data_IF_101831501718
#
_entry.id   IF_101831501718
#
_cell.length_a   1.000
_cell.length_b   1.000
_cell.length_c   1.000
_cell.angle_alpha   90.00
_cell.angle_beta   90.00
_cell.angle_gamma   90.00
#
_symmetry.space_group_name_H-M   'P 1'
#
loop_
_entity.id
_entity.type
_entity.pdbx_description
1 polymer ?
#
# COMPACT_ATOMS: atom_id res chain seq x y z
N UNK A 1 17.11 27.31 9.00
CA UNK A 1 17.37 26.64 7.61
C UNK A 1 16.57 28.26 6.32
N UNK A 2 17.43 28.02 5.36
CA UNK A 2 16.62 29.42 4.60
C UNK A 2 15.49 28.12 4.00
N UNK A 3 13.49 29.68 4.00
CA UNK A 3 13.13 28.78 3.86
C UNK A 3 12.94 28.30 2.30
N UNK A 4 12.97 26.89 2.05
CA UNK A 4 12.58 26.53 0.45
C UNK A 4 11.81 27.34 -0.12
N UNK A 5 11.95 28.03 -1.53
CA UNK A 5 11.30 28.48 -2.59
C UNK A 5 10.42 27.14 -2.88
N UNK A 6 9.58 27.93 -3.58
CA UNK A 6 8.40 27.25 -4.05
C UNK A 6 8.83 27.04 -5.36
N UNK A 7 9.23 25.74 -6.08
CA UNK A 7 9.60 25.70 -7.98
C UNK A 7 8.31 24.90 -8.55
N UNK A 8 8.26 25.38 -9.40
CA UNK A 8 6.65 25.27 -10.87
C UNK A 8 7.66 23.80 -11.45
N UNK A 9 7.17 22.69 -11.32
CA UNK A 9 7.89 21.64 -12.13
C UNK A 9 7.54 21.66 -13.49
N UNK A 10 6.90 22.89 -14.01
CA UNK A 10 6.39 23.00 -15.21
C UNK A 10 5.45 21.24 -16.31
N UNK A 11 5.21 21.14 -15.58
CA UNK A 11 4.15 20.00 -16.46
C UNK A 11 3.03 21.15 -16.99
N UNK A 12 2.33 20.43 -17.74
CA UNK A 12 1.50 20.97 -18.76
C UNK A 12 0.21 20.89 -18.34
N UNK A 13 -0.25 20.09 -17.21
CA UNK A 13 -1.50 19.30 -16.32
C UNK A 13 -0.75 19.29 -15.03
N UNK A 14 -2.26 19.02 -14.20
CA UNK A 14 -2.32 18.81 -12.39
C UNK A 14 -1.24 17.13 -12.66
N UNK A 15 -0.24 18.10 -11.74
CA UNK A 15 0.50 17.33 -11.02
C UNK A 15 -0.26 15.95 -10.17
N UNK A 16 0.03 14.67 -10.85
CA UNK A 16 -0.33 13.41 -9.33
C UNK A 16 0.26 13.07 -8.74
N UNK A 17 1.97 12.83 -9.07
CA UNK A 17 2.82 11.78 -8.47
C UNK A 17 3.88 13.31 -8.04
N UNK A 18 4.44 13.05 -6.71
CA UNK A 18 5.70 13.24 -5.85
C UNK A 18 6.30 12.28 -5.35
N UNK A 19 7.86 12.58 -5.35
CA UNK A 19 8.12 11.61 -4.29
C UNK A 19 9.68 11.31 -4.79
N UNK A 20 10.81 11.22 -3.74
CA UNK A 20 11.90 11.13 -3.53
C UNK A 20 12.65 9.66 -3.59
N UNK A 21 13.92 9.67 -3.90
CA UNK A 21 14.82 8.70 -4.11
C UNK A 21 14.99 8.66 -2.28
N UNK A 22 15.83 7.10 -1.76
CA UNK A 22 15.45 6.77 -0.65
C UNK A 22 16.96 7.81 0.08
N UNK A 23 17.74 8.59 -0.74
CA UNK A 23 18.66 9.31 -0.25
C UNK A 23 18.35 10.76 -0.43
N UNK A 24 17.36 11.34 -1.20
CA UNK A 24 16.70 12.10 -1.28
C UNK A 24 17.25 13.42 -2.00
N UNK A 25 17.65 12.69 -3.09
CA UNK A 25 18.81 13.42 -4.07
C UNK A 25 18.14 13.36 -5.51
N UNK A 26 17.18 12.93 -5.19
CA UNK A 26 16.02 13.08 -6.84
C UNK A 26 14.88 13.00 -6.31
N UNK A 27 14.17 13.79 -7.44
CA UNK A 27 12.74 14.30 -7.15
C UNK A 27 12.31 13.48 -8.19
N UNK A 28 10.99 13.17 -8.31
CA UNK A 28 10.24 12.46 -9.44
C UNK A 28 8.88 13.12 -9.33
N UNK A 29 8.46 13.84 -10.33
CA UNK A 29 7.19 14.19 -10.72
C UNK A 29 6.17 13.79 -11.60
N UNK A 30 5.20 13.41 -12.04
CA UNK A 30 4.09 13.06 -12.87
C UNK A 30 3.18 13.71 -12.43
N UNK A 31 2.06 13.34 -13.97
CA UNK A 31 0.84 14.20 -14.50
C UNK A 31 0.00 14.25 -15.80
N UNK A 32 -0.76 14.68 -15.15
CA UNK A 32 -2.43 14.27 -16.38
C UNK A 32 -1.37 14.73 -17.71
N UNK A 33 -0.61 15.52 -17.72
CA UNK A 33 0.11 15.69 -19.21
C UNK A 33 0.53 14.27 -19.51
N UNK A 34 1.05 13.03 -19.40
CA UNK A 34 0.98 11.61 -19.37
C UNK A 34 2.68 11.58 -19.39
N UNK A 35 3.77 12.91 -18.96
CA UNK A 35 5.00 12.61 -18.71
C UNK A 35 5.81 12.83 -17.28
N UNK A 36 7.02 11.97 -17.16
CA UNK A 36 7.41 12.61 -15.72
C UNK A 36 8.48 13.14 -16.07
N UNK A 37 8.91 13.83 -15.06
CA UNK A 37 9.89 14.51 -14.94
C UNK A 37 10.66 14.28 -13.61
N UNK A 38 11.67 13.91 -13.70
CA UNK A 38 13.28 13.44 -12.60
C UNK A 38 13.97 15.08 -12.31
N UNK A 39 14.20 14.99 -11.31
CA UNK A 39 15.18 16.15 -10.92
C UNK A 39 16.57 15.89 -10.16
N UNK A 40 17.10 16.36 -10.26
CA UNK A 40 18.30 16.60 -9.12
C UNK A 40 18.11 17.11 -8.16
N UNK A 41 18.22 16.98 -6.52
CA UNK A 41 18.35 17.64 -5.60
C UNK A 41 19.47 18.02 -5.30
N UNK A 42 20.01 19.35 -4.75
CA UNK A 42 21.07 19.43 -3.60
C UNK A 42 20.64 19.31 -2.25
N UNK A 43 21.31 18.18 -1.94
CA UNK A 43 20.85 17.99 -0.29
C UNK A 43 21.40 19.03 0.59
N UNK A 44 22.18 20.09 0.03
CA UNK A 44 22.42 21.34 0.90
C UNK A 44 21.93 22.64 0.92
N UNK A 45 21.67 22.49 -0.11
CA UNK A 45 21.03 23.79 -0.61
C UNK A 45 19.40 23.78 -1.33
N UNK A 46 18.96 22.59 -1.25
CA UNK A 46 17.64 22.31 -1.84
C UNK A 46 17.50 22.56 -3.50
N UNK A 47 18.30 22.86 -4.09
CA UNK A 47 18.61 23.86 -5.74
C UNK A 47 18.15 22.48 -6.29
N UNK A 48 17.16 22.58 -7.54
CA UNK A 48 16.47 21.48 -7.83
C UNK A 48 16.77 21.87 -9.28
N UNK A 49 17.62 20.49 -10.36
CA UNK A 49 17.50 20.41 -11.36
C UNK A 49 16.96 19.66 -12.03
N UNK A 50 16.60 19.88 -13.31
CA UNK A 50 16.01 19.37 -14.30
C UNK A 50 16.80 18.08 -14.57
N UNK A 51 16.75 16.85 -14.76
CA UNK A 51 17.65 15.95 -14.97
C UNK A 51 16.85 15.38 -16.37
N UNK A 52 15.36 15.12 -16.82
CA UNK A 52 15.25 14.51 -17.84
C UNK A 52 13.76 15.03 -17.90
N UNK A 53 12.82 15.07 -18.85
CA UNK A 53 11.25 14.50 -19.19
C UNK A 53 11.13 13.77 -20.36
N UNK A 54 10.05 12.83 -19.65
CA UNK A 54 10.04 12.30 -20.80
C UNK A 54 8.56 11.61 -20.54
N UNK A 55 7.88 11.25 -22.08
CA UNK A 55 6.88 10.40 -22.06
C UNK A 55 6.82 9.08 -21.49
N UNK A 56 5.73 8.85 -20.31
CA UNK A 56 5.60 7.79 -19.46
C UNK A 56 4.95 6.92 -20.18
N UNK A 57 3.71 7.01 -20.62
CA UNK A 57 2.51 6.75 -20.81
C UNK A 57 1.42 7.23 -21.69
N UNK A 58 0.58 6.97 -22.63
CA UNK A 58 -0.47 6.96 -23.58
C UNK A 58 -1.89 7.76 -22.85
N UNK A 59 -1.96 7.56 -21.32
CA UNK A 59 -2.65 8.77 -20.63
C UNK A 59 -2.37 9.16 -19.11
N UNK A 60 -3.13 9.55 -18.13
CA UNK A 60 -3.06 10.57 -16.94
C UNK A 60 -1.50 9.26 -16.18
N UNK A 61 -1.07 9.68 -15.70
CA UNK A 61 -0.09 9.30 -14.88
C UNK A 61 -1.01 9.16 -13.23
N UNK A 62 -1.12 7.65 -12.73
CA UNK A 62 -1.74 7.59 -11.61
C UNK A 62 -1.04 7.33 -10.33
N UNK A 63 0.42 6.59 -10.24
CA UNK A 63 1.35 7.03 -9.70
C UNK A 63 2.64 6.14 -10.23
N UNK A 64 3.99 6.88 -9.14
CA UNK A 64 5.11 6.67 -9.88
C UNK A 64 6.06 6.75 -8.45
N UNK A 65 7.11 5.71 -8.31
CA UNK A 65 7.87 5.70 -7.26
C UNK A 65 9.62 4.91 -7.88
N UNK A 66 10.41 5.59 -6.72
CA UNK A 66 11.78 5.10 -6.96
C UNK A 66 11.82 3.37 -6.61
N UNK A 67 12.52 2.68 -7.20
CA UNK A 67 13.19 1.52 -6.50
C UNK A 67 14.18 1.39 -5.48
N UNK A 68 14.38 0.32 -5.03
CA UNK A 68 15.61 0.63 -3.95
C UNK A 68 17.10 0.75 -4.53
N UNK A 69 17.89 1.79 -4.03
CA UNK A 69 18.86 2.33 -4.79
C UNK A 69 20.06 0.77 -5.10
N UNK A 70 20.19 0.09 -4.53
CA UNK A 70 20.71 -1.28 -4.59
C UNK A 70 20.49 -1.94 -5.84
N UNK A 71 19.75 -1.79 -6.69
CA UNK A 71 19.11 -1.79 -8.05
C UNK A 71 19.77 -0.71 -9.36
N UNK A 72 20.45 0.24 -9.02
CA UNK A 72 20.59 1.78 -9.34
C UNK A 72 19.43 2.43 -9.43
N UNK A 73 19.77 3.50 -10.16
CA UNK A 73 17.91 4.58 -10.39
C UNK A 73 17.37 3.30 -11.52
N UNK A 74 16.39 2.75 -10.73
CA UNK A 74 15.03 2.95 -11.84
C UNK A 74 13.85 3.42 -11.15
N UNK A 75 12.70 3.26 -12.33
CA UNK A 75 11.49 3.96 -11.81
C UNK A 75 10.28 2.90 -12.05
N UNK A 76 9.43 2.89 -11.39
CA UNK A 76 8.22 2.49 -11.58
C UNK A 76 7.03 3.48 -11.98
N UNK A 77 5.76 3.41 -12.96
CA UNK A 77 5.19 4.16 -13.34
C UNK A 77 4.06 3.44 -13.27
N UNK A 78 2.65 3.80 -13.05
CA UNK A 78 1.57 3.57 -13.86
C UNK A 78 0.23 4.47 -14.27
N UNK A 79 -0.60 4.67 -15.16
CA UNK A 79 -1.21 4.76 -15.95
C UNK A 79 -2.34 4.44 -16.39
N UNK A 80 -3.14 5.87 -16.75
CA UNK A 80 -4.59 5.03 -17.28
C UNK A 80 -4.85 4.34 -18.42
N UNK A 81 -3.57 4.04 -19.12
CA UNK A 81 -3.34 3.73 -20.21
C UNK A 81 -3.26 2.00 -19.83
N UNK A 82 -3.46 1.55 -18.56
CA UNK A 82 -3.74 0.21 -18.39
C UNK A 82 -2.27 -0.55 -18.31
N UNK A 83 -1.50 0.04 -18.14
CA UNK A 83 -0.16 -0.16 -17.82
C UNK A 83 0.72 -0.03 -17.06
N UNK A 84 1.66 -0.84 -16.47
CA UNK A 84 2.52 -0.46 -15.57
C UNK A 84 3.85 -0.65 -16.18
N UNK A 85 4.85 0.27 -16.42
CA UNK A 85 6.12 0.82 -16.80
C UNK A 85 7.39 0.27 -15.66
N UNK A 86 8.54 -0.37 -16.19
CA UNK A 86 9.86 0.14 -15.19
C UNK A 86 11.01 0.41 -16.31
N UNK A 87 11.36 1.53 -15.38
CA UNK A 87 12.46 2.32 -16.16
C UNK A 87 13.79 2.42 -15.39
N UNK A 88 14.78 2.37 -16.37
CA UNK A 88 16.22 2.21 -16.26
C UNK A 88 17.20 3.81 -16.73
N UNK A 89 17.59 4.15 -15.55
CA UNK A 89 18.28 5.56 -16.04
C UNK A 89 19.35 4.69 -16.82
N UNK A 90 19.95 5.66 -17.56
CA UNK A 90 21.64 5.41 -18.88
C UNK A 90 22.05 6.73 -18.68
N UNK A 91 23.07 6.42 -17.14
CA UNK A 91 23.85 7.56 -16.98
C UNK A 91 24.81 7.98 -18.03
N UNK A 92 24.88 7.47 -18.97
CA UNK A 92 25.63 7.99 -19.89
C UNK A 92 24.99 8.66 -20.89
N UNK A 93 23.65 8.64 -21.00
CA UNK A 93 23.15 9.83 -22.03
C UNK A 93 22.95 11.64 -21.31
N UNK A 94 23.25 12.02 -21.96
CA UNK A 94 23.29 13.29 -21.82
C UNK A 94 21.60 14.10 -20.79
N UNK A 95 21.55 14.94 -19.94
CA UNK A 95 20.34 15.29 -19.13
C UNK A 95 19.68 15.75 -20.45
N UNK A 96 18.07 15.94 -20.31
CA UNK A 96 16.87 16.84 -20.76
C UNK A 96 16.89 15.81 -22.19
N UNK A 97 17.22 15.23 -22.93
CA UNK A 97 17.06 14.43 -24.17
C UNK A 97 15.80 13.73 -23.99
N UNK A 98 15.22 13.14 -23.37
CA UNK A 98 14.03 12.76 -22.93
C UNK A 98 14.58 11.00 -23.30
N UNK A 99 15.77 10.76 -23.09
CA UNK A 99 15.81 9.20 -23.59
C UNK A 99 17.22 8.76 -22.39
N UNK A 100 16.96 9.29 -21.01
CA UNK A 100 18.09 9.12 -19.92
C UNK A 100 17.56 8.12 -19.72
N UNK A 101 16.27 7.79 -19.32
CA UNK A 101 15.02 6.53 -19.17
C UNK A 101 14.94 6.02 -20.40
N UNK A 102 15.06 5.11 -19.90
CA UNK A 102 14.79 3.81 -21.18
C UNK A 102 13.54 2.99 -19.78
N UNK A 103 12.32 2.41 -20.92
CA UNK A 103 11.69 1.83 -20.46
C UNK A 103 12.15 0.35 -20.55
N UNK A 104 12.23 -0.69 -19.34
CA UNK A 104 12.54 -2.32 -19.91
C UNK A 104 11.73 -3.16 -19.63
N UNK A 105 10.84 -3.01 -18.83
CA UNK A 105 9.23 -3.80 -19.05
C UNK A 105 8.15 -2.91 -18.86
N UNK A 106 7.11 -3.24 -19.20
CA UNK A 106 5.64 -3.39 -18.89
C UNK A 106 4.77 -4.48 -18.45
N UNK A 107 3.92 -4.17 -17.30
CA UNK A 107 2.85 -5.52 -17.50
C UNK A 107 1.96 -4.68 -17.65
N UNK A 108 0.66 -5.40 -18.20
CA UNK A 108 -0.26 -5.02 -18.68
C UNK A 108 -1.45 -5.53 -17.61
N UNK A 109 -2.15 -4.48 -17.66
CA UNK A 109 -2.99 -4.69 -16.91
C UNK A 109 -3.92 -6.15 -17.12
N UNK A 110 -4.60 -7.04 -16.65
CA UNK A 110 -5.31 -8.19 -16.46
C UNK A 110 -6.16 -8.53 -15.45
N UNK A 111 -7.45 -8.39 -15.73
CA UNK A 111 -8.62 -7.67 -16.46
C UNK A 111 -7.93 -6.29 -16.71
N UNK A 112 -8.51 -6.22 -18.66
CA UNK A 112 -8.42 -4.79 -18.57
C UNK A 112 -9.18 -3.57 -18.07
N UNK A 113 -8.58 -3.42 -16.61
CA UNK A 113 -9.00 -2.29 -15.80
C UNK A 113 -7.42 -1.23 -15.14
N UNK A 114 -7.61 -0.09 -15.56
CA UNK A 114 -6.78 0.73 -15.24
C UNK A 114 -6.10 0.24 -13.71
N UNK A 115 -4.54 0.55 -13.32
CA UNK A 115 -4.41 0.46 -11.82
C UNK A 115 -4.43 1.77 -11.14
N UNK A 116 -4.80 1.41 -10.00
CA UNK A 116 -4.83 2.94 -9.45
C UNK A 116 -3.86 3.27 -8.45
N UNK A 117 -3.09 2.29 -7.73
CA UNK A 117 -2.10 2.53 -6.95
C UNK A 117 -0.63 1.24 -7.06
N UNK A 118 0.52 2.00 -6.64
CA UNK A 118 1.38 0.32 -6.95
C UNK A 118 1.92 0.85 -5.51
N UNK A 119 2.88 -0.30 -5.09
CA UNK A 119 4.26 -0.09 -4.45
C UNK A 119 4.95 -1.52 -4.66
N UNK A 120 6.40 -0.81 -4.21
CA UNK A 120 7.93 -1.91 -4.35
C UNK A 120 8.63 -2.08 -3.19
N UNK A 121 8.79 -3.14 -2.61
CA UNK A 121 9.90 -3.42 -1.69
C UNK A 121 11.05 -3.96 -2.27
N UNK A 122 11.94 -3.76 -1.72
CA UNK A 122 12.87 -5.00 -2.19
C UNK A 122 13.95 -4.98 -0.64
N UNK A 123 13.95 -6.45 -0.27
CA UNK A 123 14.28 -6.89 0.91
C UNK A 123 15.82 -7.28 0.32
N UNK A 124 17.05 -6.69 1.38
CA UNK A 124 18.35 -6.83 1.15
C UNK A 124 18.66 -7.58 2.48
N UNK A 125 17.79 -8.87 3.25
CA UNK A 125 18.21 -9.68 4.36
C UNK A 125 19.22 -10.56 3.96
N UNK A 126 19.15 -11.46 3.32
CA UNK A 126 20.06 -12.99 2.47
C UNK A 126 20.27 -12.12 1.43
N UNK A 127 19.42 -12.23 0.33
CA UNK A 127 19.22 -12.48 -1.27
C UNK A 127 18.43 -11.24 -1.47
N UNK A 128 18.90 -9.86 -2.94
CA UNK A 128 18.51 -9.04 -3.04
C UNK A 128 16.99 -9.59 -3.76
N UNK A 129 15.81 -9.54 -3.09
CA UNK A 129 14.74 -9.65 -3.92
C UNK A 129 13.67 -8.69 -3.83
N UNK A 130 12.88 -8.12 -4.80
CA UNK A 130 12.29 -7.13 -5.01
C UNK A 130 10.86 -7.92 -5.66
N UNK A 131 10.11 -6.92 -4.93
CA UNK A 131 8.45 -7.54 -4.83
C UNK A 131 8.02 -6.20 -5.21
N UNK A 132 6.41 -6.15 -6.11
CA UNK A 132 5.58 -5.40 -7.23
C UNK A 132 4.06 -5.90 -6.84
N UNK A 133 3.49 -4.36 -6.23
CA UNK A 133 2.04 -4.83 -5.74
C UNK A 133 1.52 -3.75 -6.83
N UNK A 134 0.22 -4.01 -7.33
CA UNK A 134 -0.34 -3.54 -8.18
C UNK A 134 -1.72 -3.37 -7.95
N UNK A 135 -2.38 -2.78 -8.13
CA UNK A 135 -4.11 -2.37 -7.41
C UNK A 135 -4.96 -2.20 -8.33
N UNK A 136 -6.01 -2.66 -8.94
CA UNK A 136 -6.66 -2.37 -10.03
C UNK A 136 -7.85 -1.58 -9.64
N UNK A 137 -8.54 -0.49 -10.38
CA UNK A 137 -9.80 0.39 -10.37
C UNK A 137 -11.17 -0.89 -9.55
N UNK A 138 -10.96 -2.38 -9.57
CA UNK A 138 -12.06 -3.24 -8.95
C UNK A 138 -11.43 -4.18 -8.46
N UNK A 139 -10.08 -3.04 -7.39
CA UNK A 139 -9.68 -4.25 -6.45
C UNK A 139 -9.04 -5.25 -6.50
N UNK A 140 -8.43 -5.80 -7.71
CA UNK A 140 -7.83 -6.57 -7.70
C UNK A 140 -6.46 -6.56 -7.55
N UNK A 141 -5.91 -7.12 -6.55
CA UNK A 141 -4.26 -7.11 -6.12
C UNK A 141 -4.09 -7.76 -6.79
N UNK A 142 -2.44 -7.73 -7.09
CA UNK A 142 -1.67 -8.39 -8.46
C UNK A 142 -0.28 -8.10 -7.42
N UNK A 143 0.29 -9.29 -7.15
CA UNK A 143 1.95 -9.56 -6.98
C UNK A 143 2.65 -10.09 -7.51
N UNK A 144 3.69 -9.13 -7.85
CA UNK A 144 4.66 -9.82 -9.05
C UNK A 144 6.17 -9.70 -8.19
N UNK A 145 7.14 -10.41 -8.65
CA UNK A 145 8.84 -10.51 -8.75
C UNK A 145 9.14 -10.96 -9.89
N UNK A 146 10.50 -9.89 -10.08
CA UNK A 146 11.35 -10.04 -11.43
C UNK A 146 11.17 -12.11 -11.31
N UNK A 147 11.66 -12.48 -12.92
CA UNK A 147 12.05 -13.51 -13.33
C UNK A 147 13.57 -13.84 -12.54
N UNK A 148 14.41 -12.72 -12.43
CA UNK A 148 15.56 -12.82 -12.25
C UNK A 148 15.91 -11.79 -10.78
N UNK A 149 16.34 -11.98 -9.94
CA UNK A 149 16.91 -10.20 -8.96
C UNK A 149 17.56 -9.23 -9.49
N UNK A 150 18.85 -10.25 -10.96
CA UNK A 150 19.35 -8.80 -11.04
C UNK A 150 18.76 -8.31 -12.50
N UNK A 151 17.77 -8.80 -12.98
CA UNK A 151 17.11 -8.19 -14.07
C UNK A 151 15.75 -8.18 -14.55
N UNK A 152 15.31 -6.38 -14.13
CA UNK A 152 13.58 -6.29 -13.91
C UNK A 152 13.18 -6.24 -15.48
N UNK A 153 13.64 -6.68 -16.63
CA UNK A 153 12.78 -7.26 -17.48
C UNK A 153 11.79 -7.74 -17.62
N UNK A 154 12.05 -8.93 -17.01
CA UNK A 154 10.83 -10.19 -17.06
C UNK A 154 10.24 -10.20 -15.54
N UNK A 155 8.80 -10.17 -15.19
CA UNK A 155 8.56 -9.90 -14.20
C UNK A 155 7.01 -11.45 -13.89
N UNK A 156 7.41 -12.02 -12.97
CA UNK A 156 6.69 -13.54 -12.90
C UNK A 156 5.15 -12.76 -11.81
N UNK A 157 4.15 -13.22 -12.22
CA UNK A 157 3.05 -13.40 -10.68
C UNK A 157 2.91 -14.05 -9.85
N UNK A 158 3.20 -13.67 -8.95
CA UNK A 158 3.35 -14.72 -7.58
C UNK A 158 2.12 -14.67 -7.01
N UNK A 159 1.03 -13.64 -6.95
CA UNK A 159 -0.45 -13.99 -6.12
C UNK A 159 -1.30 -12.89 -7.15
N UNK A 160 -2.62 -13.40 -7.34
CA UNK A 160 -3.90 -12.38 -7.36
C UNK A 160 -4.96 -13.03 -6.88
N UNK A 161 -5.81 -11.78 -6.16
CA UNK A 161 -6.95 -12.34 -5.61
C UNK A 161 -7.83 -10.39 -5.68
N UNK A 162 -8.67 -10.68 -5.32
CA UNK A 162 -9.81 -9.41 -5.19
C UNK A 162 -10.18 -9.06 -3.47
N UNK A 163 -9.86 -8.14 -3.42
CA UNK A 163 -9.52 -7.43 -1.50
C UNK A 163 -10.93 -6.76 -1.60
N UNK A 164 -11.50 -6.79 -2.47
CA UNK A 164 -13.40 -6.46 -1.92
C UNK A 164 -13.72 -7.99 -2.15
N UNK A 165 -15.32 -7.87 -1.04
CA UNK A 165 -16.02 -9.23 -0.98
C UNK A 165 -16.47 -9.61 -2.20
N UNK A 166 -17.26 -10.50 -2.71
CA UNK A 166 -17.89 -10.31 -4.47
C UNK A 166 -18.84 -9.24 -4.12
N UNK A 167 -19.59 -9.07 -3.15
CA UNK A 167 -20.77 -8.39 -3.37
C UNK A 167 -20.27 -6.75 -2.88
N UNK A 168 -18.97 -6.55 -3.07
CA UNK A 168 -18.34 -4.98 -2.53
C UNK A 168 -17.63 -4.36 -3.68
N UNK A 169 -17.35 -5.56 -5.21
CA UNK A 169 -16.75 -5.27 -5.86
C UNK A 169 -17.70 -3.53 -6.84
N UNK A 170 -16.66 -2.92 -7.03
CA UNK A 170 -17.38 -1.52 -7.27
C UNK A 170 -17.91 -1.55 -8.72
N UNK A 171 -18.89 -1.37 -9.29
CA UNK A 171 -19.89 -0.83 -10.09
C UNK A 171 -18.57 0.20 -11.38
N UNK A 172 -18.96 0.39 -12.34
CA UNK A 172 -18.77 1.27 -13.79
C UNK A 172 -19.27 2.47 -13.14
N UNK A 173 -18.18 3.55 -13.14
CA UNK A 173 -18.82 4.29 -12.50
C UNK A 173 -18.89 5.19 -11.46
N UNK A 174 -18.66 4.03 -10.17
CA UNK A 174 -18.66 4.71 -8.79
C UNK A 174 -17.20 5.27 -8.40
N UNK A 175 -16.85 5.87 -7.52
CA UNK A 175 -16.21 6.43 -6.90
C UNK A 175 -15.32 5.51 -5.84
N UNK A 176 -14.33 4.99 -6.65
CA UNK A 176 -13.47 4.28 -5.67
C UNK A 176 -12.18 4.59 -5.43
N UNK A 177 -11.60 4.16 -4.17
CA UNK A 177 -10.45 4.80 -3.22
C UNK A 177 -9.90 3.16 -3.39
N UNK A 178 -8.06 3.11 -3.69
CA UNK A 178 -7.32 2.15 -3.36
C UNK A 178 -6.16 2.19 -3.36
N UNK A 179 -5.51 1.84 -2.33
CA UNK A 179 -4.40 2.40 -1.93
C UNK A 179 -3.46 0.85 -1.30
N UNK A 180 -2.61 0.44 -1.73
CA UNK A 180 -1.64 -0.32 -1.39
C UNK A 180 -0.08 0.22 -0.79
N UNK A 181 0.36 -0.24 0.20
CA UNK A 181 1.82 -0.26 0.61
C UNK A 181 2.18 -1.49 1.08
N UNK A 182 3.46 -2.11 0.86
CA UNK A 182 4.46 -2.83 1.61
C UNK A 182 4.85 -2.15 3.39
N UNK A 183 4.58 -3.51 4.24
CA UNK A 183 5.43 -3.60 5.22
C UNK A 183 6.81 -2.44 5.27
N UNK A 184 6.57 -1.39 5.43
CA UNK A 184 8.55 -1.17 5.23
C UNK A 184 9.44 -1.58 6.20
N UNK A 185 9.19 -2.45 7.27
CA UNK A 185 10.34 -2.67 8.17
C UNK A 185 10.61 -3.93 7.37
N UNK A 186 11.92 -4.26 7.60
CA UNK A 186 12.25 -5.55 7.04
C UNK A 186 11.78 -7.07 7.57
N UNK A 187 11.48 -7.04 8.86
CA UNK A 187 10.91 -8.32 9.30
C UNK A 187 9.12 -7.75 9.82
N UNK A 188 8.17 -8.57 9.40
CA UNK A 188 7.04 -8.01 10.26
C UNK A 188 7.19 -8.90 11.55
N UNK A 189 5.78 -7.79 12.28
CA UNK A 189 5.95 -7.78 13.41
C UNK A 189 5.51 -9.75 14.10
N UNK A 190 4.44 -9.92 13.51
CA UNK A 190 4.56 -11.08 14.28
C UNK A 190 5.53 -12.36 14.16
N UNK A 191 6.57 -11.73 13.21
CA UNK A 191 7.70 -12.86 12.98
C UNK A 191 8.62 -12.29 13.85
N UNK A 192 8.82 -11.32 13.91
CA UNK A 192 10.00 -11.02 15.20
C UNK A 192 10.06 -11.32 16.48
N UNK A 193 8.66 -12.00 16.76
CA UNK A 193 8.40 -12.90 17.80
C UNK A 193 8.68 -14.40 18.20
N UNK A 194 8.75 -14.98 16.78
CA UNK A 194 9.11 -16.20 16.21
C UNK A 194 10.50 -16.46 16.35
N UNK A 195 10.51 -17.30 16.70
CA UNK A 195 12.09 -18.20 16.61
C UNK A 195 12.11 -18.81 15.08
N UNK A 196 11.47 -18.64 14.43
CA UNK A 196 11.44 -18.99 12.78
C UNK A 196 12.31 -18.47 11.87
N UNK A 197 12.91 -19.23 11.33
CA UNK A 197 14.28 -18.17 10.09
C UNK A 197 13.11 -18.05 8.87
N UNK A 198 11.98 -17.56 9.39
CA UNK A 198 11.04 -16.53 8.19
C UNK A 198 11.13 -14.93 7.59
N UNK A 199 12.36 -14.46 7.49
CA UNK A 199 13.01 -13.56 7.54
C UNK A 199 12.10 -12.85 6.13
N UNK A 200 11.93 -13.43 5.31
CA UNK A 200 11.21 -13.22 4.08
C UNK A 200 9.80 -12.95 3.94
N UNK A 201 9.19 -12.93 5.07
CA UNK A 201 7.80 -13.00 4.94
C UNK A 201 7.24 -11.48 4.39
N UNK A 202 6.70 -11.03 3.65
CA UNK A 202 5.62 -10.01 3.22
C UNK A 202 4.42 -8.95 4.05
N UNK A 203 4.06 -8.42 4.73
CA UNK A 203 3.26 -7.77 4.81
C UNK A 203 2.73 -6.54 4.40
N UNK A 204 1.52 -6.20 3.84
CA UNK A 204 0.98 -5.13 2.94
C UNK A 204 0.01 -4.91 4.03
N UNK A 205 -0.29 -2.75 3.53
CA UNK A 205 -1.56 -3.10 3.93
C UNK A 205 -2.00 -2.41 2.55
N UNK A 206 -3.49 -2.76 2.90
CA UNK A 206 -4.67 -1.75 1.80
C UNK A 206 -5.60 -1.35 1.93
N UNK A 207 -6.05 -0.05 1.54
CA UNK A 207 -7.26 0.66 1.15
C UNK A 207 -7.95 -0.38 0.47
N UNK A 208 -9.30 -0.29 0.84
CA UNK A 208 -10.26 -1.21 -0.42
C UNK A 208 -11.85 0.06 0.21
N UNK A 209 -11.91 0.76 -0.89
CA UNK A 209 -12.82 1.91 -0.68
C UNK A 209 -12.79 2.26 0.88
N UNK A 210 -14.15 1.91 2.04
CA UNK A 210 -13.89 2.21 3.27
C UNK A 210 -13.41 1.18 4.27
N UNK A 211 -12.47 0.34 3.96
CA UNK A 211 -12.01 -0.72 4.93
C UNK A 211 -10.10 -0.67 4.46
N UNK A 212 -9.89 -0.65 5.31
CA UNK A 212 -8.36 -0.99 5.68
C UNK A 212 -7.97 -2.34 5.89
N UNK A 213 -7.33 -3.45 5.29
CA UNK A 213 -6.77 -4.41 5.88
C UNK A 213 -5.54 -4.65 5.23
N UNK A 214 -5.33 -5.87 6.58
CA UNK A 214 -3.88 -5.80 6.42
C UNK A 214 -3.52 -7.59 6.13
N UNK A 215 -2.77 -7.33 5.39
CA UNK A 215 -2.13 -9.10 4.65
C UNK A 215 -1.16 -9.39 5.16
N UNK A 216 -0.33 -10.50 4.89
CA UNK A 216 0.23 -11.31 5.58
C UNK A 216 0.81 -12.47 4.54
N UNK A 217 2.05 -12.44 3.86
CA UNK A 217 2.42 -13.27 3.12
C UNK A 217 3.35 -14.77 3.49
N UNK A 218 2.45 -16.21 3.33
CA UNK A 218 2.75 -17.00 3.41
C UNK A 218 3.25 -18.08 2.77
N UNK A 219 4.71 -18.77 2.76
CA UNK A 219 4.95 -19.83 1.77
C UNK A 219 4.30 -20.94 2.15
N UNK A 220 3.42 -21.84 1.19
CA UNK A 220 2.35 -22.97 1.58
C UNK A 220 3.61 -24.19 1.75
N UNK A 221 3.58 -24.89 2.65
CA UNK A 221 4.76 -25.89 3.64
C UNK A 221 4.48 -27.30 2.44
N UNK A 222 4.94 -27.73 1.68
CA UNK A 222 4.65 -28.37 0.78
C UNK A 222 4.17 -30.25 1.77
N UNK A 223 4.69 -30.35 3.18
CA UNK A 223 3.63 -31.05 3.83
C UNK A 223 2.50 -30.63 4.69
N UNK A 224 1.44 -31.31 3.72
CA UNK A 224 0.22 -31.02 4.04
C UNK A 224 -0.08 -31.31 5.73
N UNK A 225 -0.98 -30.74 6.31
CA UNK A 225 -2.10 -31.22 7.45
C UNK A 225 -3.12 -30.40 7.39
N UNK A 226 -3.86 -30.22 5.88
CA UNK A 226 -5.07 -29.84 5.79
C UNK A 226 -5.87 -30.24 7.10
N UNK A 227 -6.11 -29.69 8.10
CA UNK A 227 -6.79 -30.33 9.29
C UNK A 227 -8.42 -29.66 9.14
N UNK A 228 -8.95 -29.83 7.95
CA UNK A 228 -10.44 -29.59 7.37
C UNK A 228 -10.90 -30.19 6.93
N UNK A 229 -11.79 -30.88 7.71
CA UNK A 229 -13.09 -32.01 8.25
C UNK A 229 -13.02 -33.02 6.73
N UNK A 230 -12.94 -33.93 7.22
CA UNK A 230 -14.01 -35.41 6.55
C UNK A 230 -15.34 -34.88 5.85
N UNK A 231 -15.33 -35.32 4.90
CA UNK A 231 -16.45 -35.56 3.83
C UNK A 231 -16.87 -35.22 2.93
N UNK A 232 -16.44 -36.80 2.27
CA UNK A 232 -17.10 -37.26 0.95
C UNK A 232 -16.69 -37.16 -0.67
N UNK A 233 -15.82 -37.79 -1.07
CA UNK A 233 -14.79 -37.58 -2.07
C UNK A 233 -15.64 -37.54 -3.26
N UNK A 234 -14.87 -36.71 -4.34
CA UNK A 234 -15.08 -36.16 -5.58
C UNK A 234 -13.27 -35.74 -6.42
N UNK A 235 -12.85 -36.71 -6.87
CA UNK A 235 -11.98 -36.25 -7.77
C UNK A 235 -11.79 -34.80 -8.51
N UNK A 236 -10.66 -34.31 -7.91
CA UNK A 236 -10.70 -33.22 -8.47
C UNK A 236 -8.78 -32.52 -8.38
N UNK A 237 -8.65 -32.62 -9.56
CA UNK A 237 -7.45 -32.44 -10.01
C UNK A 237 -6.91 -31.01 -9.63
N UNK A 238 -6.16 -30.78 -8.92
CA UNK A 238 -5.39 -29.31 -8.42
C UNK A 238 -4.14 -28.46 -9.70
N UNK A 239 -5.41 -27.68 -10.49
CA UNK A 239 -5.37 -26.93 -11.61
C UNK A 239 -4.12 -26.41 -11.57
N UNK A 240 -2.72 -26.48 -11.96
CA UNK A 240 -2.21 -25.39 -11.87
C UNK A 240 -2.17 -24.65 -13.43
N UNK A 241 -2.64 -23.37 -13.72
CA UNK A 241 -3.23 -22.34 -14.23
C UNK A 241 -1.68 -21.99 -14.99
N UNK A 242 -0.70 -22.42 -16.12
CA UNK A 242 0.26 -22.09 -16.73
C UNK A 242 0.05 -21.73 -17.85
N UNK A 243 -0.14 -20.01 -17.67
CA UNK A 243 0.32 -18.93 -18.10
C UNK A 243 1.32 -18.90 -19.71
N UNK A 244 1.36 -19.51 -20.53
CA UNK A 244 2.03 -19.90 -21.98
C UNK A 244 1.61 -18.64 -22.26
N UNK A 245 3.02 -17.85 -22.98
CA UNK A 245 3.25 -16.79 -24.29
C UNK A 245 4.20 -17.06 -24.20
N UNK A 246 4.80 -18.27 -25.00
CA UNK A 246 5.82 -18.06 -26.15
C UNK A 246 5.44 -19.48 -27.32
N UNK A 247 5.82 -19.06 -28.33
CA UNK A 247 5.56 -19.91 -29.49
C UNK A 247 6.97 -20.63 -29.57
N UNK A 248 7.63 -21.63 -29.29
CA UNK A 248 9.01 -22.08 -29.18
C UNK A 248 9.36 -23.27 -28.84
N UNK A 249 9.37 -24.59 -29.53
CA UNK A 249 9.94 -25.57 -28.52
C UNK A 249 10.10 -26.18 -27.59
N UNK A 250 9.81 -27.05 -26.85
CA UNK A 250 9.60 -27.62 -25.72
C UNK A 250 11.05 -28.12 -25.39
N UNK A 251 10.75 -28.24 -23.94
CA UNK A 251 11.95 -28.89 -22.88
C UNK A 251 10.74 -29.53 -21.43
N UNK A 252 11.24 -30.52 -21.36
CA UNK A 252 11.18 -31.12 -20.74
C UNK A 252 10.88 -30.97 -18.99
N UNK A 253 9.61 -31.09 -17.98
CA UNK A 253 9.61 -30.69 -16.87
C UNK A 253 11.28 -31.73 -15.64
N UNK A 254 11.96 -31.08 -15.52
CA UNK A 254 12.64 -31.30 -14.19
C UNK A 254 12.99 -30.30 -13.64
N UNK A 255 12.58 -30.45 -12.06
CA UNK A 255 13.47 -29.49 -11.11
C UNK A 255 12.82 -28.25 -10.36
N UNK A 256 11.63 -28.02 -9.58
CA UNK A 256 11.36 -27.33 -8.73
C UNK A 256 10.23 -27.15 -8.80
N UNK A 257 9.46 -27.69 -7.37
CA UNK A 257 7.89 -27.11 -6.61
C UNK A 257 8.22 -25.33 -6.23
N UNK A 258 7.71 -24.38 -7.29
CA UNK A 258 7.68 -23.25 -7.01
C UNK A 258 7.17 -23.41 -5.31
N UNK A 259 7.89 -22.43 -4.61
CA UNK A 259 7.52 -22.01 -3.13
C UNK A 259 7.20 -20.32 -3.42
N UNK A 260 5.75 -20.85 -4.10
CA UNK A 260 4.71 -19.34 -4.16
C UNK A 260 4.33 -18.79 -2.98
N UNK A 261 4.89 -17.35 -2.57
CA UNK A 261 4.19 -16.67 -1.40
C UNK A 261 2.73 -16.42 -1.60
N UNK A 262 1.63 -16.83 -0.79
CA UNK A 262 0.61 -16.60 -0.89
C UNK A 262 -0.30 -15.45 0.07
N UNK A 263 -0.98 -14.63 -0.31
CA UNK A 263 -1.61 -13.70 0.87
C UNK A 263 -2.55 -13.53 1.39
N UNK A 264 -2.65 -13.55 3.11
CA UNK A 264 -3.50 -13.73 3.27
C UNK A 264 -4.04 -12.13 4.32
N UNK A 265 -5.35 -12.53 4.88
CA UNK A 265 -6.35 -11.66 5.50
C UNK A 265 -6.11 -11.55 6.83
N UNK A 266 -5.00 -10.62 7.46
CA UNK A 266 -5.09 -11.02 9.08
C UNK A 266 -5.13 -10.35 9.82
N UNK A 267 -5.50 -8.82 9.45
CA UNK A 267 -6.66 -8.14 9.98
C UNK A 267 -7.46 -6.85 9.52
N UNK A 268 -8.73 -6.82 9.56
CA UNK A 268 -9.37 -6.02 9.31
C UNK A 268 -9.58 -4.74 10.34
N UNK A 269 -9.05 -3.79 10.14
CA UNK A 269 -9.40 -2.89 10.50
C UNK A 269 -10.90 -2.12 10.93
N UNK A 270 -11.11 -1.10 12.12
CA UNK A 270 -12.96 -0.72 12.02
C UNK A 270 -12.90 0.16 10.50
N UNK A 271 -14.17 -0.48 10.05
CA UNK A 271 -14.66 0.27 8.81
C UNK A 271 -14.75 1.61 8.77
N UNK A 272 -14.46 2.73 7.75
CA UNK A 272 -14.57 4.31 7.75
C UNK A 272 -16.26 4.23 7.52
N UNK A 273 -16.41 5.97 8.20
CA UNK A 273 -17.50 6.13 7.59
C UNK A 273 -17.69 6.77 6.22
N UNK A 274 -16.61 6.81 5.12
CA UNK A 274 -16.91 7.15 3.80
C UNK A 274 -15.04 6.76 3.40
N UNK A 275 -14.98 6.98 2.22
CA UNK A 275 -13.21 6.43 1.25
C UNK A 275 -12.18 7.10 2.13
N UNK A 276 -11.52 5.59 2.49
CA UNK A 276 -9.90 6.11 2.57
C UNK A 276 -9.48 6.51 1.42
N UNK A 277 -8.81 7.71 1.54
CA UNK A 277 -8.12 8.17 0.34
C UNK A 277 -6.24 7.52 0.10
N UNK A 278 -6.05 7.62 1.40
CA UNK A 278 -4.64 6.92 1.55
C UNK A 278 -4.04 6.42 3.27
N UNK A 279 -3.08 5.64 3.13
CA UNK A 279 -2.65 4.56 3.85
C UNK A 279 -1.55 4.72 4.13
N UNK A 280 -1.12 5.01 5.12
CA UNK A 280 0.63 4.87 5.44
C UNK A 280 1.09 3.72 6.95
N UNK A 281 2.15 2.82 6.56
CA UNK A 281 2.19 2.03 7.18
C UNK A 281 3.61 2.93 7.68
N UNK A 282 4.08 2.76 9.30
CA UNK A 282 5.30 3.29 9.79
C UNK A 282 6.12 2.83 9.84
N UNK A 283 7.34 2.92 9.44
CA UNK A 283 9.08 2.46 9.58
C UNK A 283 8.63 2.63 10.63
N UNK A 284 9.67 1.55 11.38
CA UNK A 284 10.44 1.37 12.69
C UNK A 284 9.27 1.03 13.50
N UNK A 285 9.09 -0.27 14.18
CA UNK A 285 7.94 -0.89 14.76
C UNK A 285 8.52 -0.68 16.02
N UNK A 286 8.63 0.40 16.94
CA UNK A 286 8.64 0.48 18.68
C UNK A 286 7.91 -0.60 19.59
N UNK A 287 8.93 -1.18 20.39
CA UNK A 287 8.28 -1.60 21.23
C UNK A 287 7.43 -2.74 21.05
N UNK A 288 7.15 -3.72 19.58
CA UNK A 288 6.43 -4.61 19.06
C UNK A 288 5.25 -3.70 19.34
N UNK A 289 4.70 -2.84 18.11
CA UNK A 289 3.57 -2.19 18.01
C UNK A 289 3.81 -1.79 16.28
N UNK A 290 3.15 -1.99 15.35
CA UNK A 290 2.98 -1.55 14.28
C UNK A 290 2.26 -0.74 14.03
N UNK A 291 2.29 0.70 13.40
CA UNK A 291 1.13 1.55 12.79
C UNK A 291 1.10 2.07 11.94
N UNK A 292 -0.34 1.66 11.88
CA UNK A 292 -1.21 2.87 10.40
C UNK A 292 -1.82 3.79 10.30
N UNK A 293 -1.51 4.99 9.98
CA UNK A 293 -2.40 5.97 9.59
C UNK A 293 -3.32 5.89 8.44
N UNK A 294 -4.54 6.27 8.38
CA UNK A 294 -5.45 6.46 7.15
C UNK A 294 -5.82 7.94 6.99
N UNK A 295 -6.05 8.64 5.59
CA UNK A 295 -6.71 9.70 5.30
C UNK A 295 -7.86 9.21 4.94
N UNK A 296 -9.20 9.78 5.42
CA UNK A 296 -10.53 9.05 5.17
C UNK A 296 -11.52 10.59 4.67
N UNK A 297 -12.45 10.26 3.62
CA UNK A 297 -12.96 11.17 2.91
C UNK A 297 -13.63 12.27 3.85
N UNK A 298 -13.87 11.42 5.15
CA UNK A 298 -14.59 12.31 6.00
C UNK A 298 -14.26 13.26 6.72
N UNK A 299 -12.24 13.55 6.38
CA UNK A 299 -12.11 14.45 6.99
C UNK A 299 -11.29 14.09 8.22
N UNK A 300 -11.28 12.87 9.35
CA UNK A 300 -10.97 12.74 10.02
C UNK A 300 -9.27 12.07 9.36
N UNK A 301 -8.13 12.15 10.25
CA UNK A 301 -7.05 10.99 9.87
C UNK A 301 -7.02 10.00 11.46
N UNK A 302 -7.07 8.59 11.17
CA UNK A 302 -6.73 8.04 12.16
C UNK A 302 -5.83 6.99 12.11
N UNK A 303 -4.99 6.63 13.08
CA UNK A 303 -3.12 5.94 14.17
C UNK A 303 -3.99 4.93 14.33
N UNK A 304 -3.84 3.51 14.12
CA UNK A 304 -4.04 2.35 14.12
C UNK A 304 -2.52 1.90 15.30
N UNK A 305 -2.71 1.39 16.27
CA UNK A 305 -1.84 0.51 16.91
C UNK A 305 -2.02 -0.76 16.82
N UNK A 306 -1.28 -1.63 15.87
CA UNK A 306 -1.51 -3.05 15.88
C UNK A 306 -0.53 -3.46 16.68
N UNK A 307 -0.59 -4.95 17.46
CA UNK A 307 -0.23 -5.74 18.58
C UNK A 307 0.07 -6.97 18.21
N UNK A 308 0.66 -8.49 18.65
CA UNK A 308 0.73 -9.01 18.68
C UNK A 308 0.18 -10.29 19.99
N UNK A 309 -0.47 -11.39 19.37
CA UNK A 309 -0.92 -12.35 20.18
C UNK A 309 -0.42 -13.39 19.82
N UNK A 310 -0.58 -14.59 20.41
CA UNK A 310 -0.11 -15.75 19.76
C UNK A 310 -1.66 -16.79 19.37
N UNK A 311 -0.88 -17.23 18.65
CA UNK A 311 -2.00 -17.95 17.88
C UNK A 311 -2.42 -19.69 18.60
N UNK A 312 -3.56 -20.52 18.56
CA UNK A 312 -3.70 -21.53 19.07
C UNK A 312 -2.65 -22.53 18.72
N UNK A 313 -2.20 -22.29 17.69
CA UNK A 313 -1.17 -23.62 17.52
C UNK A 313 0.48 -22.86 17.09
N UNK A 314 0.38 -21.87 18.72
CA UNK A 314 1.86 -21.82 18.69
C UNK A 314 2.55 -22.32 19.54
N UNK A 315 2.16 -23.26 20.21
CA UNK A 315 2.96 -24.20 21.56
C UNK A 315 2.80 -25.92 20.80
N UNK A 316 3.06 -25.93 19.24
CA UNK A 316 3.72 -26.89 18.67
C UNK A 316 4.94 -27.14 18.76
N UNK A 317 5.36 -27.48 19.63
CA UNK A 317 7.13 -27.85 19.68
C UNK A 317 7.65 -28.26 21.02
N UNK A 318 7.28 -27.69 22.22
CA UNK A 318 7.62 -28.44 23.38
C UNK A 318 7.46 -29.41 23.92
N UNK A 319 8.82 -30.34 23.15
CA UNK A 319 9.20 -31.79 23.73
C UNK A 319 9.82 -31.77 25.27
N UNK A 320 9.40 -31.25 26.28
CA UNK A 320 9.92 -31.20 27.89
C UNK A 320 9.97 -32.42 28.66
N UNK A 321 10.37 -33.75 28.22
CA UNK A 321 10.92 -34.02 28.93
C UNK A 321 10.97 -33.95 30.32
N UNK A 322 10.49 -33.43 31.43
CA UNK A 322 10.61 -33.20 32.97
C UNK A 322 9.57 -33.06 33.90
N UNK A 323 9.70 -34.56 34.39
CA UNK A 323 9.06 -35.22 35.35
C UNK A 323 9.12 -34.41 36.35
N UNK A 324 8.60 -33.58 37.46
CA UNK A 324 8.62 -33.54 38.56
C UNK A 324 7.70 -32.80 39.56
N UNK A 325 7.24 -33.94 40.47
CA UNK A 325 6.39 -33.64 40.92
C UNK A 325 6.32 -32.75 42.27
N UNK A 326 5.44 -32.09 42.97
CA UNK A 326 5.50 -31.87 44.41
C UNK A 326 3.53 -30.93 44.36
N UNK A 327 3.16 -32.13 45.15
CA UNK A 327 2.01 -31.72 46.00
C UNK A 327 1.84 -30.24 47.26
N UNK A 328 0.71 -30.15 46.91
CA UNK A 328 0.95 -28.51 47.93
C UNK A 328 -0.82 -28.77 47.61
N UNK A 329 -1.86 -29.08 48.29
CA UNK A 329 -3.17 -28.93 49.02
C UNK A 329 -3.27 -27.95 49.96
N UNK A 330 -4.39 -26.45 48.75
CA UNK A 330 -5.25 -26.15 49.75
C UNK A 330 -6.63 -26.13 49.59
N UNK A 331 -7.38 -26.64 50.62
CA UNK A 331 -8.92 -26.35 50.53
C UNK A 331 -9.23 -24.78 50.31
N UNK A 332 -10.12 -24.61 50.06
CA UNK A 332 -10.69 -23.36 50.68
C UNK A 332 -12.32 -23.47 50.14
N UNK A 333 -13.36 -23.72 51.21
CA UNK A 333 -15.10 -24.32 50.66
C UNK A 333 -15.17 -22.69 51.24
N UNK A 334 -16.35 -22.31 50.49
CA UNK A 334 -17.44 -21.52 50.59
C UNK A 334 -18.82 -21.67 49.63
N UNK A 335 -19.70 -21.74 50.65
CA UNK A 335 -21.19 -22.18 50.04
C UNK A 335 -21.84 -20.71 49.56
N UNK A 336 -23.05 -20.35 49.20
CA UNK A 336 -23.96 -20.92 49.05
C UNK A 336 -24.91 -20.69 48.13
N UNK A 337 -25.64 -21.15 47.05
CA UNK A 337 -27.13 -20.57 47.09
C UNK A 337 -28.03 -19.43 46.67
N UNK A 338 -28.72 -19.48 45.27
CA UNK A 338 -29.63 -18.29 45.14
C UNK A 338 -30.12 -18.81 43.80
N UNK A 339 -31.39 -20.18 43.50
CA UNK A 339 -31.84 -20.25 42.39
C UNK A 339 -33.11 -19.64 42.44
N UNK A 340 -33.68 -19.53 41.07
CA UNK A 340 -34.61 -19.04 40.32
C UNK A 340 -34.55 -19.26 38.86
N UNK A 341 -35.92 -20.18 38.51
CA UNK A 341 -36.30 -20.64 37.20
C UNK A 341 -37.20 -19.95 36.72
N UNK A 342 -37.38 -19.67 35.12
CA UNK A 342 -38.63 -19.64 34.18
C UNK A 342 -37.56 -19.85 32.69
N UNK A 343 -38.48 -20.96 32.67
CA UNK A 343 -38.45 -21.53 30.88
C UNK A 343 -39.43 -20.47 30.02
N UNK A 344 -39.23 -20.08 28.95
CA UNK A 344 -40.05 -20.40 27.74
C UNK A 344 -38.91 -20.12 26.64
N UNK A 345 -39.21 -20.18 25.11
CA UNK A 345 -39.70 -21.59 24.45
C UNK A 345 -39.27 -21.11 22.95
N UNK A 346 -38.57 -21.99 22.29
CA UNK A 346 -38.31 -21.85 21.02
C UNK A 346 -39.52 -21.61 19.93
N UNK A 347 -39.51 -20.80 19.15
CA UNK A 347 -40.21 -21.00 17.74
C UNK A 347 -39.38 -20.92 15.97
N UNK A 348 -39.08 -22.12 15.94
CA UNK A 348 -38.59 -22.41 14.35
C UNK A 348 -39.70 -21.56 13.54
N UNK A 349 -39.48 -20.48 12.37
CA UNK A 349 -39.87 -20.62 11.11
C UNK A 349 -39.22 -21.12 9.88
N UNK A 350 -38.99 -21.83 9.18
CA UNK A 350 -38.31 -21.81 7.84
C UNK A 350 -39.31 -21.21 6.81
N UNK A 351 -38.69 -20.60 5.62
CA UNK A 351 -39.73 -20.57 4.69
C UNK A 351 -38.95 -20.89 3.43
N UNK A 352 -39.01 -22.37 2.41
CA UNK A 352 -38.73 -22.45 1.37
C UNK A 352 -39.63 -22.28 -0.06
N UNK A 353 -39.37 -22.03 -0.83
CA UNK A 353 -40.09 -21.87 -2.10
C UNK A 353 -40.54 -20.70 -3.06
N UNK A 354 -40.15 -20.34 -4.39
CA UNK A 354 -40.72 -20.64 -5.31
C UNK A 354 -39.93 -20.67 -6.36
N UNK A 355 -40.02 -20.86 -7.62
CA UNK A 355 -39.53 -21.46 -8.51
C UNK A 355 -40.56 -21.45 -9.96
N UNK A 356 -39.44 -20.85 -11.15
CA UNK A 356 -40.22 -21.49 -12.13
C UNK A 356 -41.18 -20.26 -12.99
N UNK A 357 -41.29 -19.48 -14.43
CA UNK A 357 -39.85 -20.22 -15.49
C UNK A 357 -40.32 -18.43 -16.88
N UNK A 358 -39.43 -18.84 -17.62
CA UNK A 358 -39.16 -17.86 -19.04
C UNK A 358 -38.21 -17.93 -19.91
N UNK A 359 -38.41 -19.10 -20.84
CA UNK A 359 -37.25 -19.62 -22.10
C UNK A 359 -37.04 -17.95 -22.71
N UNK A 360 -36.17 -17.97 -23.81
CA UNK A 360 -35.59 -18.03 -24.60
C UNK A 360 -34.64 -16.95 -25.17
N UNK A 361 -33.02 -17.17 -25.78
CA UNK A 361 -32.78 -17.87 -26.50
C UNK A 361 -30.93 -17.54 -26.59
N UNK A 362 -30.42 -18.91 -27.47
CA UNK A 362 -28.95 -19.44 -27.40
C UNK A 362 -27.96 -18.24 -28.03
N UNK A 363 -27.60 -17.62 -27.37
CA UNK A 363 -26.19 -17.38 -28.43
C UNK A 363 -24.98 -17.92 -28.04
N UNK A 364 -24.28 -19.08 -28.37
CA UNK A 364 -22.90 -19.65 -27.74
C UNK A 364 -21.82 -18.71 -28.11
N UNK A 365 -21.61 -17.74 -27.03
CA UNK A 365 -19.72 -17.47 -26.72
C UNK A 365 -19.26 -18.21 -25.43
N UNK A 366 -17.81 -18.84 -25.91
CA UNK A 366 -17.53 -19.93 -24.56
C UNK A 366 -16.77 -18.37 -24.16
N UNK A 367 -17.16 -17.97 -23.53
CA UNK A 367 -16.23 -16.82 -22.63
C UNK A 367 -16.19 -17.97 -21.05
N UNK A 368 -14.43 -18.40 -20.69
CA UNK A 368 -13.85 -18.34 -20.07
C UNK A 368 -14.08 -17.29 -18.93
N UNK A 369 -15.06 -17.47 -18.12
CA UNK A 369 -14.50 -16.90 -16.84
C UNK A 369 -13.91 -17.54 -15.69
N UNK A 370 -12.64 -17.27 -15.53
CA UNK A 370 -11.63 -17.06 -14.79
C UNK A 370 -11.79 -16.18 -13.82
N UNK A 371 -13.40 -15.75 -13.03
CA UNK A 371 -13.05 -14.41 -12.14
C UNK A 371 -11.24 -15.02 -10.88
N UNK A 372 -10.81 -14.39 -10.62
CA UNK A 372 -9.58 -14.38 -9.50
C UNK A 372 -10.80 -14.43 -8.33
N UNK A 373 -10.64 -15.22 -7.32
CA UNK A 373 -10.91 -15.39 -6.14
C UNK A 373 -10.76 -13.86 -4.91
N UNK A 374 -12.00 -14.42 -4.28
CA UNK A 374 -11.68 -13.02 -3.49
C UNK A 374 -10.46 -13.37 -2.51
N UNK A 375 -10.30 -12.50 -1.39
CA UNK A 375 -9.16 -12.46 -0.64
C UNK A 375 -9.02 -13.36 0.21
N UNK A 376 -8.20 -14.37 1.13
CA UNK A 376 -8.19 -15.29 1.37
C UNK A 376 -8.54 -15.16 2.90
N UNK A 377 -8.93 -15.51 3.57
CA UNK A 377 -9.74 -15.97 4.93
C UNK A 377 -8.71 -16.56 6.12
N UNK A 378 -8.76 -16.46 7.01
CA UNK A 378 -8.95 -17.94 7.82
C UNK A 378 -7.84 -18.85 7.69
N UNK A 379 -6.64 -18.06 7.87
CA UNK A 379 -5.17 -18.81 7.69
C UNK A 379 -4.84 -18.70 8.94
N UNK A 380 -4.67 -20.10 9.61
CA UNK A 380 -4.35 -20.22 10.69
C UNK A 380 -2.98 -19.73 11.26
N UNK A 381 -2.86 -18.68 11.66
CA UNK A 381 -1.17 -17.79 11.85
C UNK A 381 -1.01 -18.11 13.49
N UNK A 382 0.62 -18.51 13.46
CA UNK A 382 0.66 -18.87 14.71
C UNK A 382 0.91 -17.53 15.56
N UNK A 383 0.96 -16.51 15.36
CA UNK A 383 1.28 -15.45 15.34
C UNK A 383 -0.08 -14.57 14.83
N UNK A 384 -1.00 -13.94 15.97
CA UNK A 384 -1.87 -13.37 14.88
C UNK A 384 -1.60 -11.88 15.08
N UNK A 385 -2.25 -11.37 14.32
CA UNK A 385 -2.17 -9.29 14.07
C UNK A 385 -3.93 -9.11 14.78
N UNK A 386 -3.00 -8.17 16.25
CA UNK A 386 -4.27 -7.33 16.67
C UNK A 386 -4.46 -6.33 16.63
N UNK A 387 -5.64 -5.62 17.23
CA UNK A 387 -5.78 -4.18 17.06
C UNK A 387 -5.55 -3.64 18.32
N UNK A 388 -4.56 -2.94 19.47
CA UNK A 388 -4.44 -2.91 20.25
C UNK A 388 -5.22 -1.86 21.37
N UNK A 389 -5.16 -0.60 19.63
CA UNK A 389 -6.07 0.72 19.79
C UNK A 389 -5.79 1.83 18.73
N UNK A 390 -6.87 2.24 18.66
CA UNK A 390 -6.90 3.29 17.27
C UNK A 390 -7.15 4.61 17.92
N UNK A 391 -6.90 5.56 17.14
CA UNK A 391 -7.14 6.93 17.69
C UNK A 391 -7.87 7.94 16.15
N UNK A 392 -8.85 8.26 16.52
CA UNK A 392 -9.45 9.57 15.21
C UNK A 392 -9.06 10.71 15.66
N UNK A 393 -8.43 11.53 14.65
CA UNK A 393 -7.87 12.64 14.76
C UNK A 393 -9.21 13.34 13.80
N UNK A 394 -10.15 13.45 14.59
CA UNK A 394 -11.64 14.11 13.67
C UNK A 394 -11.36 15.19 13.35
N UNK A 395 -12.40 15.56 12.00
CA UNK A 395 -12.16 17.15 11.67
C UNK A 395 -10.33 17.48 11.11
N UNK A 396 -9.57 16.75 11.14
CA UNK A 396 -8.49 17.19 10.89
C UNK A 396 -8.04 17.88 9.91
N UNK A 397 -9.17 17.59 8.64
CA UNK A 397 -9.48 18.45 7.44
C UNK A 397 -10.62 18.48 6.90
N UNK A 398 -10.57 19.63 5.70
CA UNK A 398 -12.56 19.44 4.90
C UNK A 398 -12.30 17.58 4.82
N UNK A 399 -11.75 17.01 3.47
CA UNK A 399 -11.19 16.04 3.19
C UNK A 399 -10.00 15.76 3.51
N UNK A 400 -9.70 14.72 4.25
CA UNK A 400 -8.35 14.35 4.17
C UNK A 400 -7.84 13.23 2.45
N UNK A 401 -7.08 14.08 2.32
CA UNK A 401 -6.61 13.37 1.04
C UNK A 401 -4.77 11.89 1.30
N UNK A 402 -4.02 12.72 2.10
CA UNK A 402 -2.85 12.34 2.22
C UNK A 402 -2.07 11.89 3.54
N UNK A 403 -1.43 11.01 3.73
CA UNK A 403 -1.01 11.17 5.25
C UNK A 403 0.55 10.03 4.97
N UNK A 404 1.56 10.39 5.43
CA UNK A 404 2.90 10.19 5.62
C UNK A 404 3.65 9.89 6.87
N UNK A 405 4.11 9.01 7.12
CA UNK A 405 5.01 8.94 8.28
C UNK A 405 6.58 9.39 8.15
N UNK A 406 7.35 9.96 9.12
CA UNK A 406 8.60 10.69 8.78
C UNK A 406 9.16 8.87 8.82
N UNK A 407 10.65 8.85 8.68
CA UNK A 407 11.42 7.70 8.52
C UNK A 407 11.81 7.22 9.60
N UNK A 408 11.41 7.49 11.04
CA UNK A 408 11.55 6.99 12.19
C UNK A 408 10.26 6.70 12.61
N UNK A 409 8.71 6.82 11.99
CA UNK A 409 7.30 6.36 12.38
C UNK A 409 6.84 7.23 13.71
N UNK A 410 7.97 8.49 13.62
CA UNK A 410 7.55 9.40 15.14
C UNK A 410 6.43 10.38 14.92
N UNK A 411 6.55 10.73 13.53
CA UNK A 411 5.68 12.05 13.31
C UNK A 411 4.93 11.39 12.18
N UNK A 412 3.82 12.27 11.98
CA UNK A 412 3.05 11.64 11.01
C UNK A 412 2.51 13.27 10.01
N UNK A 413 2.47 13.40 8.87
CA UNK A 413 1.84 14.29 8.12
C UNK A 413 0.86 13.87 7.31
N UNK A 414 0.10 14.81 7.47
CA UNK A 414 -1.77 14.89 6.63
C UNK A 414 -1.96 16.18 5.97
N UNK A 415 -2.49 16.12 4.47
CA UNK A 415 -2.81 17.02 4.21
C UNK A 415 -4.09 16.58 3.70
N UNK A 416 -5.05 18.05 3.00
CA UNK A 416 -6.71 17.81 3.27
C UNK A 416 -7.23 19.08 1.76
N UNK A 417 -8.06 18.78 1.72
CA UNK A 417 -8.76 19.76 0.80
C UNK A 417 -8.40 21.20 1.32
N UNK A 418 -8.48 21.48 2.57
CA UNK A 418 -8.55 22.71 2.97
C UNK A 418 -7.08 23.36 3.04
N UNK A 419 -6.32 22.45 2.31
CA UNK A 419 -4.91 23.39 1.63
C UNK A 419 -3.66 23.52 2.81
N UNK A 420 -4.31 22.58 3.76
CA UNK A 420 -2.97 22.97 5.17
C UNK A 420 -2.42 21.66 5.31
N UNK A 421 -1.08 21.54 5.26
CA UNK A 421 -0.14 20.54 5.89
C UNK A 421 -0.27 20.17 7.37
N UNK A 422 -0.89 19.55 7.96
CA UNK A 422 -0.72 19.45 9.22
C UNK A 422 0.73 18.40 9.98
N UNK A 423 1.11 18.45 10.56
CA UNK A 423 1.73 17.76 11.30
C UNK A 423 1.81 17.35 12.96
N UNK A 424 1.92 16.25 13.10
CA UNK A 424 0.83 15.42 14.56
C UNK A 424 2.09 14.49 15.09
N UNK A 425 2.08 14.77 16.41
CA UNK A 425 3.21 13.59 17.35
C UNK A 425 2.46 13.22 18.33
N UNK A 426 2.83 12.10 18.97
CA UNK A 426 2.29 11.60 19.98
C UNK A 426 2.68 11.89 21.44
N UNK A 427 1.98 12.82 21.92
CA UNK A 427 2.78 13.54 23.08
C UNK A 427 3.44 12.58 23.87
N UNK A 428 4.40 12.57 24.76
CA UNK A 428 5.15 11.99 25.94
C UNK A 428 4.34 11.51 26.89
N UNK A 429 3.34 12.52 27.69
CA UNK A 429 2.72 12.69 28.73
C UNK A 429 1.38 11.62 28.74
N UNK A 430 0.68 12.04 28.38
CA UNK A 430 -0.40 11.09 27.86
C UNK A 430 -0.56 10.48 26.65
N UNK A 431 0.42 9.85 25.49
CA UNK A 431 0.17 9.07 24.80
C UNK A 431 -0.79 9.62 23.77
N UNK A 432 -1.54 11.12 23.45
CA UNK A 432 -1.91 11.41 22.69
C UNK A 432 -1.78 12.18 21.07
N UNK A 433 -2.20 11.42 20.32
CA UNK A 433 -1.63 12.64 19.00
C UNK A 433 -2.31 14.23 19.15
N UNK A 434 -1.34 14.92 19.01
CA UNK A 434 -1.56 16.45 18.68
C UNK A 434 -1.20 16.97 17.51
N UNK A 435 -1.56 18.14 17.17
CA UNK A 435 -1.28 19.25 16.07
C UNK A 435 -0.22 20.04 16.35
N UNK A 436 1.24 19.34 16.05
CA UNK A 436 2.72 20.44 16.10
C UNK A 436 2.91 21.39 15.82
N UNK A 437 2.44 21.51 14.70
CA UNK A 437 2.71 22.46 13.37
C UNK A 437 1.51 22.37 12.32
N UNK A 438 0.25 24.09 11.87
CA UNK A 438 0.05 23.57 10.92
C UNK A 438 0.94 24.62 9.74
N UNK A 439 1.03 24.47 8.57
CA UNK A 439 1.74 24.96 7.70
C UNK A 439 0.43 25.25 6.37
N UNK A 440 -0.27 26.49 6.30
CA UNK A 440 -1.18 27.00 5.23
C UNK A 440 -0.57 27.26 3.72
N UNK A 441 -0.86 26.58 2.64
CA UNK A 441 -0.50 27.20 1.19
C UNK A 441 -1.41 27.91 1.17
N UNK A 442 -0.70 29.32 1.16
CA UNK A 442 -1.54 30.34 0.33
C UNK A 442 -0.65 31.04 -0.85
N UNK A 443 -1.53 30.95 -2.09
CA UNK A 443 -0.61 31.37 -3.17
C UNK A 443 -0.42 32.93 -2.84
N UNK A 444 0.73 32.70 -2.97
CA UNK A 444 1.07 34.28 -2.80
C UNK A 444 0.92 35.37 -4.54
N UNK A 445 -0.06 36.02 -3.87
CA UNK A 445 -0.97 37.05 -5.79
C UNK A 445 -0.14 37.74 -5.12
N UNK A 446 1.54 37.67 -6.04
CA UNK A 446 1.60 39.30 -6.28
C UNK A 446 1.47 40.16 -7.59
N UNK A 447 0.26 39.92 -7.64
CA UNK A 447 -0.27 41.01 -8.93
C UNK A 447 -0.20 42.53 -8.46
N UNK A 448 0.71 43.26 -7.86
CA UNK A 448 0.84 44.93 -8.28
C UNK A 448 1.11 45.17 -9.33
N UNK A 449 0.03 45.68 -10.22
CA UNK A 449 0.44 46.67 -11.22
C UNK A 449 0.61 47.86 -10.87
N UNK A 450 1.74 48.09 -10.78
CA UNK A 450 2.08 49.53 -10.70
C UNK A 450 2.14 50.24 -11.58
N UNK A 451 0.98 51.50 -12.07
CA UNK A 451 1.28 52.11 -13.41
C UNK A 451 2.10 53.31 -12.79
N UNK A 452 3.56 53.08 -13.64
CA UNK A 452 4.26 54.41 -13.44
C UNK A 452 3.35 55.31 -14.52
N UNK A 453 3.09 56.44 -13.95
CA UNK A 453 3.34 57.71 -14.59
C UNK A 453 4.39 58.59 -14.53
N UNK A 454 4.86 58.64 -15.54
CA UNK A 454 5.78 59.39 -16.34
C UNK A 454 5.09 60.62 -15.85
N UNK A 455 5.67 61.82 -14.83
CA UNK A 455 5.73 63.09 -14.56
C UNK A 455 6.73 63.33 -14.84
N UNK A 456 7.20 64.24 -16.32
CA UNK A 456 8.08 65.00 -16.76
C UNK A 456 8.19 66.46 -15.60
N UNK A 457 9.00 66.80 -15.33
CA UNK A 457 9.88 68.25 -14.76
C UNK A 457 11.27 68.40 -14.99
N UNK A 458 11.66 68.89 -16.22
CA UNK A 458 13.03 69.34 -16.40
C UNK A 458 13.08 70.77 -15.87
N UNK A 459 14.20 70.81 -14.36
CA UNK A 459 15.06 72.26 -14.99
C UNK A 459 16.50 72.06 -14.29
N UNK A 460 17.65 72.53 -14.76
CA UNK A 460 18.99 72.40 -14.61
C UNK A 460 18.98 73.14 -13.16
N UNK A 461 20.33 73.22 -12.85
CA UNK A 461 21.20 74.58 -12.24
C UNK A 461 22.14 74.35 -11.22
N UNK A 462 23.21 74.02 -10.47
CA UNK A 462 24.23 74.98 -9.75
C UNK A 462 24.20 74.67 -8.57
N UNK A 463 25.03 73.94 -8.09
CA UNK A 463 26.23 74.10 -7.28
C UNK A 463 25.77 74.69 -5.73
N UNK A 464 26.96 73.85 -4.86
CA UNK A 464 27.39 74.10 -3.59
C UNK A 464 27.37 72.85 -2.20
N UNK A 465 28.84 72.89 -2.38
CA UNK A 465 29.75 72.84 -1.43
C UNK A 465 29.16 71.83 -0.05
N UNK A 466 30.08 71.22 0.26
CA UNK A 466 29.69 70.96 2.34
C UNK A 466 28.49 70.26 2.92
N UNK A 467 28.40 69.74 3.51
CA UNK A 467 29.02 68.84 4.73
C UNK A 467 28.96 67.42 4.99
#
# INVERSE_FOLDING_TARGET
>A
MAASKPFDPGHNDRVTVIHTNFNGTKILTGSIDHRIKVWDRDSKTGEKKLLDTFTAHDADIKDAKFLSPTLGTRLVTIGNDLKCHLWSEDATQAPLQGHRFRRVATIQSTPRVPFVSLDIKTLTTDHITTFLALIDRLGLLSIYEPSNPDDIREWTLLDTFNVCAPNAVPSRGDETSFKVQFDPNPAPLPYIMSVSDEREQLGLVVCALNEVKIFRGVVPSATGTDTGSSGGGGDGSIGGIGLGIAGGSGVSSTGGANHRIMFYEAIKLPVHPALVRDVAWAPFSVRGTDRIATACKDGAVRVFELGVAEGQNATGNDNGNGNEGRNGTEQHQSAAQGRSTVQQRQQHQSSLTSAITGRQTQASSTQISSQPGGARTNYDFGYLTTLSSFTTLSQAHTDAWSVIFDGQGQVLLSQGSDGVTKVWRKSVLNGQWMVFAGQDITEDSDDSDGDDDEEEEVNEKLGGLNL
#
